data_IF_214148566221
#
_entry.id   IF_214148566221
#
_cell.length_a   1.000
_cell.length_b   1.000
_cell.length_c   1.000
_cell.angle_alpha   90.00
_cell.angle_beta   90.00
_cell.angle_gamma   90.00
#
_symmetry.space_group_name_H-M   'P 1'
#
loop_
_entity.id
_entity.type
_entity.pdbx_description
1 polymer ?
#
# COMPACT_ATOMS: atom_id res chain seq x y z
N UNK A 1 22.03 15.92 -17.30
CA UNK A 1 23.15 16.41 -15.84
C UNK A 1 22.68 15.40 -14.55
N UNK A 2 21.77 15.21 -14.07
CA UNK A 2 21.61 14.53 -13.18
C UNK A 2 21.82 12.99 -13.05
N UNK A 3 20.54 12.22 -14.11
CA UNK A 3 20.82 10.96 -14.59
C UNK A 3 22.10 10.44 -15.32
N UNK A 4 22.66 11.41 -16.18
CA UNK A 4 24.77 10.80 -16.12
C UNK A 4 25.49 10.45 -15.17
N UNK A 5 25.25 11.57 -14.24
CA UNK A 5 25.98 11.94 -12.49
C UNK A 5 25.49 10.27 -12.11
N UNK A 6 24.38 9.89 -12.08
CA UNK A 6 23.97 8.90 -11.39
C UNK A 6 24.56 7.63 -11.85
N UNK A 7 24.32 7.42 -13.34
CA UNK A 7 24.79 6.48 -13.87
C UNK A 7 26.02 6.38 -14.12
N UNK A 8 27.31 7.08 -13.97
CA UNK A 8 28.48 7.01 -14.04
C UNK A 8 28.82 6.63 -12.26
N UNK A 9 28.34 7.22 -11.44
CA UNK A 9 28.57 6.63 -9.89
C UNK A 9 28.35 5.00 -9.82
N UNK A 10 26.96 5.02 -10.33
CA UNK A 10 26.66 3.28 -10.71
C UNK A 10 28.06 2.44 -10.84
N UNK A 11 27.64 2.23 -12.37
CA UNK A 11 29.03 2.10 -13.30
C UNK A 11 30.42 1.91 -12.70
N UNK A 12 30.33 2.88 -11.77
CA UNK A 12 32.15 3.06 -10.96
C UNK A 12 32.40 1.94 -10.04
N UNK A 13 30.66 1.97 -8.95
CA UNK A 13 31.01 0.97 -7.89
C UNK A 13 30.72 -0.26 -8.61
N UNK A 14 30.16 -0.16 -9.86
CA UNK A 14 29.74 -1.87 -10.03
C UNK A 14 31.55 -2.63 -10.52
N UNK A 15 32.41 -1.59 -11.41
CA UNK A 15 33.64 -1.97 -12.32
C UNK A 15 34.66 -2.11 -10.79
N UNK A 16 34.31 -1.14 -9.53
CA UNK A 16 35.40 -1.35 -8.27
C UNK A 16 35.14 -2.51 -7.68
N UNK A 17 33.55 -3.53 -8.02
CA UNK A 17 33.62 -4.98 -7.21
C UNK A 17 32.26 -5.85 -7.20
N UNK A 18 31.93 -5.01 -8.30
CA UNK A 18 30.62 -6.11 -8.62
C UNK A 18 29.84 -6.12 -8.11
N UNK A 19 28.50 -7.44 -8.24
CA UNK A 19 27.71 -8.11 -7.01
C UNK A 19 28.73 -8.82 -6.21
N UNK A 20 28.49 -8.70 -5.19
CA UNK A 20 29.00 -10.04 -4.23
C UNK A 20 27.62 -11.04 -4.48
N UNK A 21 28.48 -12.48 -4.59
CA UNK A 21 27.57 -13.91 -4.47
C UNK A 21 26.61 -13.80 -3.23
N UNK A 22 25.96 -14.28 -3.15
CA UNK A 22 24.97 -14.31 -1.94
C UNK A 22 24.77 -13.26 -1.35
N UNK A 23 24.89 -11.80 -1.84
CA UNK A 23 24.43 -11.10 -1.23
C UNK A 23 22.96 -10.07 -1.39
N UNK A 24 22.06 -9.88 -0.96
CA UNK A 24 20.45 -9.71 -0.83
C UNK A 24 20.77 -8.11 -0.18
N UNK A 25 20.28 -7.30 -0.83
CA UNK A 25 19.76 -5.83 0.36
C UNK A 25 18.07 -5.45 0.29
N UNK A 26 17.69 -5.15 1.18
CA UNK A 26 16.33 -4.94 1.32
C UNK A 26 16.64 -3.14 1.32
N UNK A 27 15.84 -2.53 0.66
CA UNK A 27 15.86 -1.37 0.58
C UNK A 27 14.51 -0.47 0.16
N UNK A 28 14.02 0.79 1.30
CA UNK A 28 13.28 1.26 0.73
C UNK A 28 13.61 2.97 1.11
N UNK A 29 12.70 3.39 0.52
CA UNK A 29 13.05 5.72 0.97
C UNK A 29 11.73 6.11 1.10
N UNK A 30 11.03 5.23 1.58
CA UNK A 30 9.62 5.18 2.20
C UNK A 30 9.44 5.71 3.82
N UNK A 31 10.73 4.61 4.39
CA UNK A 31 10.45 4.32 6.09
C UNK A 31 11.38 4.44 6.05
N UNK A 32 11.97 4.74 7.73
CA UNK A 32 13.71 5.30 8.21
C UNK A 32 13.54 3.56 8.69
N UNK A 33 12.81 2.77 8.70
CA UNK A 33 13.14 0.87 9.15
C UNK A 33 12.51 -0.17 7.44
N UNK A 34 12.32 -1.18 7.85
CA UNK A 34 11.48 -2.04 7.31
C UNK A 34 10.41 -2.51 7.31
N UNK A 35 9.06 -2.01 6.91
CA UNK A 35 7.84 -1.81 6.76
C UNK A 35 7.18 -3.64 6.11
N UNK A 36 5.57 -3.50 6.30
CA UNK A 36 5.20 -4.40 5.22
C UNK A 36 6.23 -5.59 4.44
N UNK A 37 6.36 -5.29 3.42
CA UNK A 37 6.33 -6.90 2.47
C UNK A 37 7.91 -6.97 2.81
N UNK A 38 8.47 -6.22 3.00
CA UNK A 38 10.32 -5.73 2.99
C UNK A 38 10.56 -6.32 4.74
N UNK A 39 9.37 -6.01 5.47
CA UNK A 39 9.55 -6.48 6.52
C UNK A 39 9.60 -8.23 7.02
N UNK A 40 8.77 -8.75 6.34
CA UNK A 40 7.96 -9.97 6.85
C UNK A 40 9.17 -10.89 5.57
N UNK A 41 9.33 -10.53 4.96
CA UNK A 41 10.59 -11.20 3.46
C UNK A 41 11.84 -11.31 4.43
N UNK A 42 12.20 -10.24 4.75
CA UNK A 42 13.44 -10.19 5.42
C UNK A 42 13.81 -10.57 6.53
N UNK A 43 12.40 -10.97 7.24
CA UNK A 43 13.04 -11.57 8.46
C UNK A 43 12.47 -13.46 8.23
N UNK A 44 11.92 -13.65 7.35
CA UNK A 44 12.09 -15.05 6.06
C UNK A 44 13.42 -15.69 5.74
N UNK A 45 14.36 -14.38 5.14
CA UNK A 45 15.38 -14.90 4.87
C UNK A 45 17.08 -14.67 5.67
N UNK A 46 16.42 -14.36 6.81
CA UNK A 46 16.83 -14.38 8.20
C UNK A 46 16.79 -15.43 8.89
N UNK A 47 15.68 -15.56 8.82
CA UNK A 47 15.05 -17.36 9.54
C UNK A 47 15.74 -18.27 8.61
N UNK A 48 15.86 -18.64 7.18
CA UNK A 48 16.15 -19.77 6.28
C UNK A 48 17.01 -19.47 5.28
N UNK A 49 18.08 -18.48 5.40
CA UNK A 49 19.12 -18.43 4.55
C UNK A 49 20.50 -18.15 5.16
N UNK A 50 21.74 -18.42 4.62
CA UNK A 50 22.97 -17.64 4.89
C UNK A 50 23.34 -16.84 4.03
N UNK A 51 22.23 -15.89 3.74
CA UNK A 51 23.04 -14.72 2.40
C UNK A 51 23.22 -13.65 3.27
N UNK A 52 24.08 -12.56 2.54
CA UNK A 52 24.88 -11.84 3.16
C UNK A 52 23.61 -10.41 2.91
N UNK A 53 22.92 -10.48 4.04
CA UNK A 53 22.02 -9.52 3.97
C UNK A 53 22.65 -7.97 4.32
N UNK A 54 21.87 -6.73 3.52
CA UNK A 54 22.16 -5.03 3.89
C UNK A 54 20.49 -4.73 3.93
N UNK A 55 20.36 -4.11 4.79
CA UNK A 55 19.46 -3.16 4.79
C UNK A 55 19.69 -1.63 4.46
N UNK A 56 18.86 -0.99 4.22
CA UNK A 56 18.95 0.62 3.19
C UNK A 56 17.72 1.52 3.62
N UNK A 57 17.27 1.70 4.65
CA UNK A 57 16.28 2.42 4.78
C UNK A 57 16.44 4.20 4.52
N UNK A 58 15.36 4.96 4.03
CA UNK A 58 15.80 6.43 4.10
C UNK A 58 14.37 6.92 4.11
N UNK A 59 13.73 7.68 4.63
CA UNK A 59 13.26 8.52 4.58
C UNK A 59 13.08 9.79 4.26
N UNK A 60 12.38 10.75 3.48
CA UNK A 60 12.02 11.95 2.64
C UNK A 60 10.73 12.52 3.07
N UNK A 61 11.61 13.17 4.13
CA UNK A 61 10.40 14.39 4.52
C UNK A 61 10.24 15.63 3.77
N UNK A 62 10.87 15.74 2.27
CA UNK A 62 10.45 16.69 1.88
C UNK A 62 11.28 18.08 2.24
N UNK A 63 11.75 18.12 3.61
CA UNK A 63 12.13 19.41 4.28
C UNK A 63 13.44 19.43 3.21
N UNK A 64 14.35 21.09 3.45
CA UNK A 64 15.92 21.13 3.00
C UNK A 64 17.18 20.16 3.32
N UNK A 65 16.96 20.03 4.65
CA UNK A 65 17.81 18.59 5.39
C UNK A 65 17.58 17.60 4.30
N UNK A 66 16.28 17.16 4.33
CA UNK A 66 15.99 15.59 3.54
C UNK A 66 16.92 15.85 2.12
N UNK A 67 16.59 16.98 1.87
CA UNK A 67 16.73 16.99 -0.09
C UNK A 67 18.70 16.95 -0.41
N UNK A 68 19.49 17.35 0.91
CA UNK A 68 20.86 16.97 0.82
C UNK A 68 20.83 15.92 1.33
N UNK A 69 19.93 15.15 2.65
CA UNK A 69 20.42 14.16 2.48
C UNK A 69 20.15 12.84 1.63
N UNK A 70 18.50 13.07 0.88
CA UNK A 70 18.24 12.19 -0.33
C UNK A 70 19.48 11.96 -1.45
N UNK A 71 20.31 13.46 -1.39
CA UNK A 71 21.82 12.92 -2.50
C UNK A 71 22.90 11.74 -1.77
N UNK A 72 22.92 12.12 -0.90
CA UNK A 72 23.94 11.02 -0.17
C UNK A 72 23.78 9.90 0.28
N UNK A 73 22.22 9.71 0.59
CA UNK A 73 21.34 8.34 0.55
C UNK A 73 21.45 7.44 -0.88
N UNK A 74 20.94 8.32 -1.86
CA UNK A 74 21.01 7.87 -3.03
C UNK A 74 22.37 7.46 -3.51
N UNK A 75 23.22 8.07 -3.43
CA UNK A 75 24.87 7.37 -3.58
C UNK A 75 25.32 6.28 -3.26
N UNK A 76 25.10 6.24 -1.46
CA UNK A 76 24.88 5.05 -0.58
C UNK A 76 24.13 3.91 -1.24
N UNK A 77 22.25 4.27 -1.67
CA UNK A 77 21.68 3.25 -2.88
C UNK A 77 22.22 2.52 -4.02
N UNK A 78 22.86 3.28 -4.45
CA UNK A 78 23.61 3.17 -5.75
C UNK A 78 24.76 2.22 -5.05
N UNK A 79 25.93 2.08 -4.50
CA UNK A 79 26.78 1.75 -4.11
C UNK A 79 26.45 0.14 -3.57
N UNK A 80 24.90 0.07 -2.83
CA UNK A 80 24.40 -1.40 -2.52
C UNK A 80 23.67 -2.04 -3.36
N UNK A 81 23.30 -1.32 -4.64
CA UNK A 81 22.70 -1.84 -5.70
C UNK A 81 24.06 -2.41 -6.50
N UNK A 82 24.54 -1.62 -7.16
CA UNK A 82 26.22 -2.42 -7.41
C UNK A 82 26.56 -3.47 -7.23
N UNK A 83 26.77 -4.07 -5.33
CA UNK A 83 27.40 -4.58 -5.01
C UNK A 83 26.26 -5.82 -4.83
N UNK A 84 25.09 -5.89 -4.99
CA UNK A 84 24.14 -6.91 -4.97
C UNK A 84 24.07 -7.20 -5.64
N UNK A 85 23.79 -9.08 -5.76
CA UNK A 85 23.36 -9.72 -6.61
C UNK A 85 21.95 -9.75 -6.84
N UNK A 86 21.01 -9.61 -5.48
CA UNK A 86 19.74 -9.13 -5.33
C UNK A 86 19.37 -7.71 -4.78
N UNK A 87 18.29 -7.23 -5.35
CA UNK A 87 17.79 -5.73 -4.85
C UNK A 87 16.64 -5.82 -4.90
N UNK A 88 15.88 -5.92 -3.61
CA UNK A 88 14.59 -5.88 -3.09
C UNK A 88 13.90 -4.65 -2.86
N UNK A 89 13.14 -4.19 -3.57
CA UNK A 89 12.63 -2.86 -3.16
C UNK A 89 10.50 -2.80 -2.69
N UNK A 90 10.51 -2.27 -2.26
CA UNK A 90 8.63 -1.92 -1.91
C UNK A 90 7.90 -0.49 -2.56
N UNK A 91 9.04 -0.06 -3.27
CA UNK A 91 7.87 1.19 -3.44
C UNK A 91 8.80 2.26 -4.73
N UNK A 92 8.33 3.09 -4.95
CA UNK A 92 9.32 4.44 -5.88
C UNK A 92 10.81 4.56 -5.30
N UNK A 93 11.85 3.97 -6.21
CA UNK A 93 13.23 4.16 -5.85
C UNK A 93 13.66 5.06 -7.08
N UNK A 94 13.57 6.52 -6.67
CA UNK A 94 14.58 7.25 -7.88
C UNK A 94 15.87 6.50 -8.31
N UNK A 95 17.22 6.30 -7.08
CA UNK A 95 18.21 6.06 -7.90
C UNK A 95 18.01 4.52 -8.89
N UNK A 96 17.49 3.95 -8.71
CA UNK A 96 17.37 2.78 -10.01
C UNK A 96 16.74 3.42 -11.07
N UNK A 97 15.97 4.29 -11.72
CA UNK A 97 15.95 4.32 -12.40
C UNK A 97 16.78 5.48 -13.57
N UNK A 98 17.39 5.88 -12.41
CA UNK A 98 18.41 6.97 -13.21
C UNK A 98 19.71 6.59 -13.70
N UNK A 99 19.81 5.17 -13.64
CA UNK A 99 20.74 4.38 -13.70
C UNK A 99 20.32 3.60 -15.72
N UNK A 100 21.76 2.65 -16.41
CA UNK A 100 21.30 1.50 -16.81
C UNK A 100 21.92 0.57 -15.73
N UNK A 101 21.58 -0.31 -15.70
CA UNK A 101 21.66 -1.37 -14.67
C UNK A 101 22.09 -2.52 -15.35
N UNK A 102 22.76 -3.29 -14.81
CA UNK A 102 23.91 -4.61 -15.21
C UNK A 102 22.91 -6.03 -15.45
N UNK A 103 22.67 -6.61 -15.92
CA UNK A 103 21.86 -7.71 -16.02
C UNK A 103 22.09 -8.60 -14.50
N UNK A 104 23.39 -8.29 -14.34
CA UNK A 104 23.96 -9.60 -13.09
C UNK A 104 23.97 -8.88 -11.45
N UNK A 105 22.53 -7.73 -11.65
CA UNK A 105 21.98 -7.14 -10.49
C UNK A 105 20.37 -7.44 -11.22
N UNK A 106 19.96 -8.32 -10.04
CA UNK A 106 18.13 -8.65 -10.12
C UNK A 106 17.66 -7.63 -9.29
N UNK A 107 16.47 -6.72 -9.77
CA UNK A 107 15.62 -6.08 -9.01
C UNK A 107 14.17 -6.86 -8.61
N UNK A 108 13.84 -6.71 -7.57
CA UNK A 108 12.83 -6.89 -7.02
C UNK A 108 11.61 -6.17 -6.60
N UNK A 109 10.87 -6.13 -6.98
CA UNK A 109 9.69 -5.09 -6.13
C UNK A 109 8.34 -5.77 -5.71
N UNK A 110 7.95 -5.65 -4.59
CA UNK A 110 7.02 -5.78 -3.40
C UNK A 110 6.29 -4.97 -3.77
N UNK A 111 6.14 -4.01 -4.18
CA UNK A 111 5.21 -3.11 -3.85
C UNK A 111 4.49 -2.94 -2.26
N UNK A 112 3.33 -1.81 -2.23
CA UNK A 112 3.10 -1.42 -1.06
C UNK A 112 1.70 -1.59 -0.44
N UNK A 113 1.10 -2.04 -1.27
CA UNK A 113 -0.50 -1.89 -1.58
C UNK A 113 -1.23 -3.30 -2.52
N UNK A 114 -1.75 -3.80 -1.42
CA UNK A 114 -2.43 -4.92 -2.30
C UNK A 114 -3.64 -4.28 -3.57
N UNK A 115 -3.95 -5.22 -4.73
CA UNK A 115 -4.90 -4.95 -5.60
C UNK A 115 -4.23 -4.08 -6.45
N UNK A 116 -5.19 -3.52 -7.24
CA UNK A 116 -5.29 -2.79 -8.96
C UNK A 116 -6.70 -1.69 -8.78
N UNK A 117 -6.90 -0.96 -7.80
CA UNK A 117 -7.81 -0.44 -7.97
C UNK A 117 -7.89 1.01 -8.86
N UNK A 118 -6.69 1.75 -8.57
CA UNK A 118 -6.62 2.96 -9.06
C UNK A 118 -5.07 2.95 -9.87
N UNK A 119 -4.98 3.74 -10.71
CA UNK A 119 -4.13 3.79 -11.28
C UNK A 119 -3.02 4.36 -10.84
N UNK A 120 -1.88 3.46 -11.04
CA UNK A 120 -0.27 3.76 -10.28
C UNK A 120 0.92 3.66 -11.58
N UNK A 121 1.89 4.33 -10.85
CA UNK A 121 2.82 3.76 -11.91
C UNK A 121 3.14 5.02 -13.63
N UNK A 122 3.29 4.10 -14.52
CA UNK A 122 3.09 4.52 -15.92
C UNK A 122 1.57 4.47 -16.29
N UNK A 123 1.20 4.24 -15.97
CA UNK A 123 -0.57 4.33 -16.25
C UNK A 123 -1.42 5.98 -15.64
N UNK A 124 -0.11 6.58 -14.53
CA UNK A 124 -0.96 7.79 -14.65
C UNK A 124 -0.99 8.79 -15.27
N UNK A 125 -1.41 9.32 -15.70
CA UNK A 125 -1.58 10.86 -16.83
C UNK A 125 0.11 11.79 -16.89
N UNK A 126 0.14 11.67 -15.56
CA UNK A 126 1.62 12.46 -15.15
C UNK A 126 2.63 12.14 -15.11
N UNK A 127 2.80 10.89 -16.11
CA UNK A 127 3.47 9.78 -16.29
C UNK A 127 4.71 10.39 -17.18
N UNK A 128 4.17 10.58 -18.23
CA UNK A 128 4.55 11.36 -19.40
C UNK A 128 5.77 12.45 -19.87
N UNK A 129 5.09 13.37 -18.38
CA UNK A 129 6.33 14.75 -18.53
C UNK A 129 7.31 14.22 -17.51
N UNK A 130 7.43 13.05 -16.92
CA UNK A 130 8.87 12.64 -16.28
C UNK A 130 10.21 12.66 -17.10
N UNK A 131 11.17 13.29 -16.88
CA UNK A 131 12.58 13.43 -17.76
C UNK A 131 13.24 11.96 -17.16
N UNK A 132 12.65 11.43 -16.06
CA UNK A 132 13.25 10.24 -16.13
C UNK A 132 12.28 9.18 -15.73
N UNK A 133 12.34 8.66 -16.55
CA UNK A 133 10.86 6.84 -16.40
C UNK A 133 11.00 6.43 -15.03
N UNK A 134 9.93 6.84 -14.37
CA UNK A 134 9.85 5.69 -13.32
C UNK A 134 9.69 4.25 -13.51
N UNK A 135 9.72 3.44 -12.55
CA UNK A 135 9.18 2.03 -12.72
C UNK A 135 10.12 1.12 -13.77
N UNK A 136 11.46 1.36 -13.40
CA UNK A 136 12.39 1.03 -14.75
C UNK A 136 13.08 0.05 -14.10
N UNK A 137 13.78 -0.90 -14.98
CA UNK A 137 15.13 -1.75 -14.33
C UNK A 137 14.28 -2.88 -13.02
N UNK A 138 12.98 -2.85 -12.79
CA UNK A 138 12.52 -4.37 -12.24
C UNK A 138 12.86 -5.62 -12.85
N UNK A 139 13.54 -6.27 -12.69
CA UNK A 139 13.26 -8.13 -13.05
C UNK A 139 12.47 -9.01 -12.77
N UNK A 140 11.74 -8.35 -11.57
CA UNK A 140 10.31 -9.36 -11.09
C UNK A 140 9.81 -8.75 -9.84
N UNK A 141 8.43 -8.66 -10.46
CA UNK A 141 7.36 -8.03 -9.65
C UNK A 141 6.19 -9.36 -9.12
N UNK A 142 6.15 -8.89 -7.19
CA UNK A 142 5.35 -10.08 -6.57
C UNK A 142 3.89 -9.17 -6.48
N UNK A 143 3.16 -9.79 -7.03
CA UNK A 143 1.45 -9.23 -6.26
C UNK A 143 0.83 -10.49 -5.61
N UNK A 144 -0.30 -9.95 -5.41
CA UNK A 144 -1.42 -10.52 -4.49
C UNK A 144 -2.17 -11.70 -5.34
N UNK A 145 -2.52 -11.14 -6.00
CA UNK A 145 -3.64 -12.30 -7.07
C UNK A 145 -3.57 -12.12 -8.63
N UNK A 146 -3.62 -12.44 -9.39
CA UNK A 146 -3.45 -12.99 -10.86
C UNK A 146 -4.38 -11.81 -11.44
N UNK A 147 -5.49 -11.62 -10.87
CA UNK A 147 -6.60 -10.26 -11.32
C UNK A 147 -6.12 -9.20 -11.71
N UNK A 148 -4.70 -8.64 -10.81
CA UNK A 148 -3.77 -7.30 -10.90
C UNK A 148 -3.63 -7.32 -11.84
N UNK A 149 -2.64 -8.36 -12.29
CA UNK A 149 -1.33 -8.28 -13.53
C UNK A 149 -1.49 -7.64 -14.38
N UNK A 150 -2.81 -7.37 -15.30
CA UNK A 150 -2.93 -6.66 -16.33
C UNK A 150 -1.77 -4.56 -15.56
N UNK A 151 -2.65 -4.45 -14.74
CA UNK A 151 -2.64 -3.18 -14.14
C UNK A 151 -1.05 -3.15 -13.89
N UNK A 152 -0.16 -4.16 -13.12
CA UNK A 152 1.37 -4.10 -13.05
C UNK A 152 1.75 -3.95 -14.05
N UNK A 153 1.71 -4.97 -14.65
CA UNK A 153 2.17 -4.87 -16.31
C UNK A 153 2.41 -3.52 -17.07
N UNK A 154 0.81 -2.71 -17.34
CA UNK A 154 1.14 -1.20 -17.34
C UNK A 154 1.41 -0.56 -16.79
N UNK A 155 1.43 -0.31 -15.20
CA UNK A 155 2.09 0.46 -14.37
C UNK A 155 3.88 0.45 -14.38
N UNK A 156 4.16 -0.31 -14.63
CA UNK A 156 5.67 -0.75 -14.74
C UNK A 156 6.30 -1.32 -15.96
N UNK A 157 5.53 -1.63 -16.75
CA UNK A 157 6.14 -1.28 -18.57
C UNK A 157 6.73 -2.57 -17.91
N UNK A 158 6.81 -3.68 -17.48
CA UNK A 158 7.07 -5.01 -17.28
C UNK A 158 6.86 -6.36 -18.03
N UNK A 159 7.35 -7.24 -18.87
CA UNK A 159 6.73 -8.42 -19.34
C UNK A 159 6.07 -9.34 -18.54
N UNK A 160 4.57 -10.06 -18.72
CA UNK A 160 3.69 -10.05 -17.87
C UNK A 160 4.67 -11.64 -17.19
N UNK A 161 5.20 -12.08 -17.55
CA UNK A 161 5.78 -13.44 -16.94
C UNK A 161 6.47 -13.04 -15.97
N UNK A 162 7.61 -11.98 -16.05
CA UNK A 162 8.09 -11.16 -14.86
C UNK A 162 7.28 -10.62 -13.68
N UNK A 163 5.78 -10.65 -13.67
CA UNK A 163 4.97 -10.27 -12.76
C UNK A 163 4.43 -12.06 -12.20
N UNK A 164 4.65 -11.90 -10.71
CA UNK A 164 3.96 -13.13 -10.20
C UNK A 164 3.28 -13.16 -8.76
N UNK A 165 2.23 -13.69 -9.34
CA UNK A 165 0.78 -13.67 -8.15
C UNK A 165 1.06 -14.68 -7.18
N UNK A 166 2.30 -14.61 -6.23
CA UNK A 166 2.27 -15.52 -4.83
C UNK A 166 1.32 -15.12 -3.93
N UNK A 167 1.11 -14.40 -3.75
CA UNK A 167 0.67 -13.51 -2.51
C UNK A 167 1.43 -12.34 -2.18
N UNK A 168 0.92 -11.47 -1.71
CA UNK A 168 2.04 -10.74 -0.52
C UNK A 168 2.65 -11.15 0.22
N UNK A 169 4.06 -11.45 1.05
CA UNK A 169 4.72 -11.26 2.60
C UNK A 169 3.65 -10.78 3.40
N UNK A 170 3.14 -9.21 3.32
CA UNK A 170 2.69 -8.72 4.22
C UNK A 170 1.07 -9.29 4.37
N UNK A 171 0.42 -10.18 3.78
CA UNK A 171 -0.49 -10.85 3.66
C UNK A 171 -0.68 -11.73 4.83
N UNK A 172 0.56 -12.53 4.70
CA UNK A 172 0.78 -13.45 6.05
C UNK A 172 0.52 -12.79 7.59
N UNK A 173 0.68 -11.52 7.28
CA UNK A 173 0.62 -10.95 8.83
C UNK A 173 -0.79 -11.10 9.47
N UNK A 174 -1.48 -10.43 8.33
CA UNK A 174 -2.75 -10.15 7.79
C UNK A 174 -4.05 -11.20 8.15
N UNK A 175 -3.14 -12.43 7.54
CA UNK A 175 -3.91 -13.82 7.73
C UNK A 175 -3.87 -14.31 8.75
N UNK A 176 -2.74 -13.98 9.84
CA UNK A 176 -2.54 -14.71 11.11
C UNK A 176 -3.67 -13.97 12.05
N UNK A 177 -4.09 -12.77 11.57
CA UNK A 177 -5.30 -12.54 12.60
C UNK A 177 -6.57 -12.78 12.76
N UNK A 178 -7.54 -13.05 13.56
CA UNK A 178 -8.69 -13.82 13.56
C UNK A 178 -9.84 -12.98 13.88
N UNK A 179 -10.91 -12.50 13.46
CA UNK A 179 -12.43 -11.87 13.60
C UNK A 179 -12.22 -11.71 15.36
N UNK A 180 -11.79 -11.11 16.52
CA UNK A 180 -11.89 -11.04 17.79
C UNK A 180 -13.54 -10.54 17.90
N UNK A 181 -14.43 -11.64 18.34
CA UNK A 181 -15.34 -11.21 18.82
C UNK A 181 -15.16 -10.30 20.09
N UNK A 182 -15.67 -9.01 20.41
CA UNK A 182 -16.12 -8.30 21.57
C UNK A 182 -17.28 -7.83 22.51
N UNK A 183 -17.38 -7.88 23.41
CA UNK A 183 -18.52 -7.26 23.96
C UNK A 183 -18.64 -6.17 24.13
N UNK A 184 -19.77 -5.68 23.94
CA UNK A 184 -19.99 -4.52 24.35
C UNK A 184 -20.54 -3.22 23.04
N UNK A 185 -19.84 -2.02 23.15
CA UNK A 185 -20.36 -1.10 21.46
C UNK A 185 -19.82 -1.80 20.28
N UNK A 186 -20.51 -1.95 19.47
CA UNK A 186 -19.94 -2.25 17.76
C UNK A 186 -19.05 -0.73 17.30
N UNK A 187 -18.21 -1.14 16.21
CA UNK A 187 -16.99 -0.20 16.17
C UNK A 187 -17.06 -0.07 14.48
N UNK A 188 -17.16 0.92 14.38
CA UNK A 188 -16.73 1.71 13.38
C UNK A 188 -15.29 2.13 12.66
N UNK A 189 -15.02 1.83 11.86
CA UNK A 189 -13.72 2.09 11.28
C UNK A 189 -13.84 3.33 9.61
N UNK A 190 -13.60 4.23 9.94
CA UNK A 190 -13.64 5.20 9.00
C UNK A 190 -12.41 5.83 8.04
N UNK A 191 -11.85 5.08 6.94
CA UNK A 191 -10.36 5.22 6.47
C UNK A 191 -10.37 6.45 5.36
N UNK A 192 -10.65 7.56 5.15
CA UNK A 192 -10.28 8.16 4.36
C UNK A 192 -9.53 8.39 2.89
N UNK A 193 -9.54 8.49 1.90
CA UNK A 193 -8.07 8.68 0.94
C UNK A 193 -7.95 10.28 0.94
N UNK A 194 -6.42 10.36 1.40
CA UNK A 194 -5.43 11.75 1.30
C UNK A 194 -6.06 12.12 -0.47
N UNK A 195 -6.10 13.33 -0.15
CA UNK A 195 -6.41 14.05 -1.08
C UNK A 195 -5.49 15.46 -1.58
N UNK A 196 -4.28 14.94 -2.62
CA UNK A 196 -2.86 15.99 -2.15
C UNK A 196 -3.35 17.57 -2.66
N UNK A 197 -4.21 18.03 -3.04
CA UNK A 197 -4.91 19.21 -3.30
C UNK A 197 -4.91 20.45 -2.28
N UNK A 198 -4.89 21.44 -3.00
CA UNK A 198 -4.97 22.85 -2.25
C UNK A 198 -6.41 22.67 -1.23
N UNK A 199 -7.14 22.08 -2.03
CA UNK A 199 -8.67 22.35 -0.89
C UNK A 199 -8.22 20.54 -0.60
N UNK A 200 -7.65 19.24 -0.60
CA UNK A 200 -7.89 18.00 -0.08
C UNK A 200 -8.32 18.04 0.98
N UNK A 201 -7.26 18.87 2.00
CA UNK A 201 -7.21 18.53 3.14
C UNK A 201 -8.59 18.68 4.02
N UNK A 202 -9.53 20.16 3.93
CA UNK A 202 -10.58 20.22 3.94
C UNK A 202 -11.47 19.94 3.34
N UNK A 203 -11.75 19.31 2.36
CA UNK A 203 -12.66 18.60 1.73
C UNK A 203 -12.95 17.02 2.50
N UNK A 204 -11.61 15.99 2.91
CA UNK A 204 -11.64 14.94 3.89
C UNK A 204 -11.64 15.54 5.11
N UNK A 205 -11.59 16.59 5.75
CA UNK A 205 -12.02 16.69 6.95
C UNK A 205 -13.28 17.25 7.33
N UNK A 206 -13.93 17.81 6.42
CA UNK A 206 -15.36 18.08 5.92
C UNK A 206 -16.21 16.64 5.98
N UNK A 207 -15.85 15.89 5.07
CA UNK A 207 -16.71 14.61 5.31
C UNK A 207 -16.27 13.57 6.42
N UNK A 208 -15.21 14.34 7.08
CA UNK A 208 -15.01 13.00 8.45
C UNK A 208 -15.86 13.84 9.63
N UNK A 209 -16.03 15.33 9.44
CA UNK A 209 -17.29 15.83 9.98
C UNK A 209 -18.50 16.02 9.91
N UNK A 210 -19.05 15.64 8.61
CA UNK A 210 -20.08 15.06 8.26
C UNK A 210 -20.59 13.70 9.02
N UNK A 211 -19.49 12.99 9.15
CA UNK A 211 -20.01 11.45 9.38
C UNK A 211 -19.88 11.38 10.67
N UNK A 212 -19.10 11.72 11.57
CA UNK A 212 -19.25 12.25 12.71
C UNK A 212 -20.41 12.61 13.45
N UNK A 213 -20.76 13.70 12.67
CA UNK A 213 -22.25 14.63 13.16
C UNK A 213 -23.35 13.65 13.03
N UNK A 214 -23.79 13.13 11.69
CA UNK A 214 -24.41 12.16 11.41
C UNK A 214 -24.65 10.86 12.63
N UNK A 215 -23.32 10.74 13.21
CA UNK A 215 -23.39 9.14 13.73
C UNK A 215 -23.72 9.34 15.34
N UNK A 216 -24.22 10.27 15.31
CA UNK A 216 -25.00 10.50 16.81
C UNK A 216 -26.16 10.36 16.90
N UNK A 217 -26.51 9.67 15.14
CA UNK A 217 -28.46 9.53 15.41
C UNK A 217 -28.13 7.83 15.63
N UNK A 218 -27.04 7.12 15.37
CA UNK A 218 -27.25 6.27 16.45
C UNK A 218 -27.40 6.03 17.31
N UNK A 219 -28.67 4.62 17.63
CA UNK A 219 -29.56 4.45 19.12
C UNK A 219 -28.24 3.71 19.90
N UNK A 220 -27.90 2.55 19.15
CA UNK A 220 -26.71 1.57 19.83
C UNK A 220 -25.62 2.27 20.23
N UNK A 221 -25.12 1.41 20.97
CA UNK A 221 -23.70 2.68 21.62
C UNK A 221 -22.73 1.94 20.33
N UNK A 222 -22.15 2.64 19.66
CA UNK A 222 -21.28 2.52 18.81
C UNK A 222 -19.83 3.33 19.48
N UNK A 223 -18.39 2.85 18.87
CA UNK A 223 -17.29 3.45 18.90
C UNK A 223 -16.90 3.37 17.69
N UNK A 224 -16.05 4.90 17.23
CA UNK A 224 -16.07 5.58 15.86
C UNK A 224 -14.72 5.81 15.95
N UNK A 225 -13.74 5.16 15.12
CA UNK A 225 -12.62 5.54 14.80
C UNK A 225 -12.65 5.40 13.45
N UNK A 226 -11.79 6.83 13.40
CA UNK A 226 -11.45 7.54 12.22
C UNK A 226 -9.52 7.89 12.04
N UNK A 227 -9.35 7.05 10.73
CA UNK A 227 -7.62 6.93 10.56
C UNK A 227 -7.40 8.05 9.20
N UNK A 228 -6.80 8.89 9.87
CA UNK A 228 -6.36 10.26 9.24
C UNK A 228 -4.63 9.99 8.18
N UNK A 229 -4.76 10.58 7.15
CA UNK A 229 -3.44 9.95 6.55
C UNK A 229 -2.83 11.47 7.34
N UNK A 230 -1.10 10.46 7.04
CA UNK A 230 -0.17 11.43 7.95
C UNK A 230 -0.03 12.62 7.75
N UNK A 231 -0.50 13.20 6.22
CA UNK A 231 -0.15 14.38 5.58
C UNK A 231 -1.22 15.51 6.15
N UNK A 232 -2.37 15.22 6.73
CA UNK A 232 -3.45 15.47 6.96
C UNK A 232 -2.98 16.24 8.56
N UNK A 233 -3.54 17.62 8.98
CA UNK A 233 -3.56 18.09 10.17
C UNK A 233 -4.57 17.40 11.06
N UNK A 234 -3.92 17.32 12.56
CA UNK A 234 -5.17 16.81 13.13
C UNK A 234 -6.17 17.99 13.88
N UNK A 235 -7.57 17.77 13.33
CA UNK A 235 -8.35 19.03 13.70
C UNK A 235 -8.50 19.55 15.56
N UNK A 236 -8.68 20.58 15.63
CA UNK A 236 -9.12 20.58 17.18
C UNK A 236 -10.54 21.01 17.31
N UNK A 237 -11.34 20.01 17.34
CA UNK A 237 -12.57 19.50 17.23
C UNK A 237 -13.11 18.74 18.61
N UNK A 238 -14.16 19.69 19.50
CA UNK A 238 -14.99 18.97 20.28
C UNK A 238 -15.65 17.49 19.79
N UNK A 239 -15.03 16.16 20.27
CA UNK A 239 -15.03 14.91 19.64
C UNK A 239 -16.04 15.01 20.78
N UNK A 240 -17.12 13.81 20.20
CA UNK A 240 -17.88 12.84 21.30
C UNK A 240 -17.07 11.90 21.90
N UNK A 241 -17.58 11.52 23.10
CA UNK A 241 -16.04 10.38 24.06
C UNK A 241 -16.25 9.27 22.94
N UNK A 242 -17.37 8.61 22.48
CA UNK A 242 -16.92 6.88 21.35
C UNK A 242 -16.05 7.38 20.01
N UNK A 243 -15.57 9.08 19.73
CA UNK A 243 -14.81 8.98 18.96
C UNK A 243 -13.68 8.86 18.79
N UNK A 244 -12.86 8.21 18.26
CA UNK A 244 -11.31 8.25 18.57
C UNK A 244 -10.42 8.83 16.77
N UNK A 245 -9.80 9.63 16.46
CA UNK A 245 -9.01 10.22 15.47
C UNK A 245 -7.73 9.47 16.00
N UNK A 246 -6.95 9.21 14.81
CA UNK A 246 -5.50 9.06 14.50
C UNK A 246 -4.90 8.98 13.21
N UNK A 247 -3.59 8.92 13.17
CA UNK A 247 -3.01 9.10 12.45
C UNK A 247 -1.56 7.72 12.20
N UNK A 248 -2.41 6.38 12.58
CA UNK A 248 -1.08 5.65 12.76
C UNK A 248 -1.73 4.61 11.39
N UNK A 249 -0.79 4.68 11.12
CA UNK A 249 -1.20 3.66 9.70
C UNK A 249 -1.00 2.26 10.34
N UNK A 250 -0.21 1.62 11.13
CA UNK A 250 -0.35 0.35 11.66
C UNK A 250 -1.21 -0.01 12.55
N UNK A 251 -2.09 1.18 13.23
CA UNK A 251 -3.01 0.86 14.21
C UNK A 251 -3.74 0.65 13.38
N UNK A 252 -4.60 1.11 12.58
CA UNK A 252 -5.40 0.84 11.37
C UNK A 252 -5.60 -0.85 11.45
N UNK A 253 -4.47 -1.49 11.00
CA UNK A 253 -4.24 -2.93 10.55
C UNK A 253 -4.60 -3.66 12.04
N UNK A 254 -3.94 -3.27 12.64
CA UNK A 254 -4.23 -3.71 14.72
C UNK A 254 -5.94 -3.93 14.84
N UNK A 255 -6.34 -2.56 14.39
CA UNK A 255 -7.87 -2.39 14.41
C UNK A 255 -8.71 -3.62 13.33
N UNK A 256 -8.20 -3.83 12.81
CA UNK A 256 -9.41 -4.51 11.63
C UNK A 256 -9.71 -5.71 12.19
N UNK A 257 -9.14 -6.69 12.63
CA UNK A 257 -10.06 -7.89 13.22
C UNK A 257 -10.94 -7.68 14.39
N UNK A 258 -10.86 -6.44 14.92
CA UNK A 258 -11.90 -5.64 16.15
C UNK A 258 -13.15 -5.15 15.49
N UNK A 259 -13.31 -4.48 14.30
CA UNK A 259 -14.00 -3.68 13.29
C UNK A 259 -15.05 -4.52 13.16
N UNK A 260 -16.38 -4.21 13.13
CA UNK A 260 -17.91 -4.31 12.55
C UNK A 260 -18.03 -4.00 11.39
N UNK A 261 -17.67 -2.85 11.59
CA UNK A 261 -18.58 -2.10 9.69
C UNK A 261 -17.07 -0.89 9.70
N UNK A 262 -16.35 -1.41 8.14
CA UNK A 262 -15.56 -0.89 7.69
C UNK A 262 -15.86 0.65 6.45
N UNK A 263 -15.48 1.24 6.85
CA UNK A 263 -16.18 2.53 5.75
C UNK A 263 -15.09 3.00 5.22
N UNK A 264 -14.96 3.70 4.20
CA UNK A 264 -13.65 4.02 3.25
C UNK A 264 -14.68 5.04 2.31
N UNK A 265 -13.62 5.25 1.04
CA UNK A 265 -13.60 5.83 0.00
C UNK A 265 -13.44 5.00 -1.35
N UNK A 266 -12.17 4.88 -1.33
CA UNK A 266 -10.97 4.81 -2.75
C UNK A 266 -9.82 4.22 -2.06
N UNK A 267 -9.84 3.53 -0.76
CA UNK A 267 -8.54 2.85 -0.53
C UNK A 267 -8.82 1.35 -0.53
N UNK A 268 -7.27 1.04 -0.88
CA UNK A 268 -7.50 -0.22 -1.29
C UNK A 268 -7.54 -1.32 0.28
N UNK A 269 -7.29 -0.24 1.60
CA UNK A 269 -7.27 -1.08 2.86
C UNK A 269 -8.82 -1.99 2.59
N UNK A 270 -10.07 -1.73 1.99
CA UNK A 270 -11.40 -2.63 1.53
C UNK A 270 -10.84 -3.71 1.28
N UNK A 271 -9.53 -3.84 0.45
CA UNK A 271 -9.47 -4.73 -0.55
C UNK A 271 -9.02 -5.99 1.01
N UNK A 272 -7.75 -5.02 2.35
CA UNK A 272 -7.43 -5.59 3.46
C UNK A 272 -8.31 -6.28 4.37
N UNK A 273 -9.30 -5.69 4.32
CA UNK A 273 -10.65 -5.48 5.02
C UNK A 273 -11.44 -6.73 4.86
N UNK A 274 -11.50 -7.32 3.34
CA UNK A 274 -12.54 -7.96 2.76
C UNK A 274 -11.90 -9.75 3.49
N UNK A 275 -10.72 -9.34 4.04
CA UNK A 275 -10.18 -11.04 4.35
C UNK A 275 -11.06 -11.42 5.90
N UNK A 276 -12.08 -9.92 6.46
CA UNK A 276 -12.27 -10.50 7.76
C UNK A 276 -13.67 -11.54 7.52
N UNK A 277 -14.50 -10.91 6.46
CA UNK A 277 -15.77 -10.91 5.98
C UNK A 277 -16.85 -10.11 6.70
N UNK A 278 -16.54 -9.04 7.15
CA UNK A 278 -17.44 -8.10 7.46
C UNK A 278 -17.54 -6.87 6.42
N UNK A 279 -18.91 -6.30 7.11
CA UNK A 279 -19.36 -5.59 6.02
C UNK A 279 -18.46 -4.34 5.82
N UNK A 280 -18.15 -4.09 4.66
CA UNK A 280 -17.77 -2.98 3.87
C UNK A 280 -18.73 -1.23 3.24
N UNK A 281 -18.50 -0.11 3.69
CA UNK A 281 -19.36 0.26 3.18
C UNK A 281 -18.85 1.70 2.52
N UNK A 282 -19.17 2.21 0.87
CA UNK A 282 -18.28 2.93 0.54
C UNK A 282 -19.09 4.61 1.03
N UNK A 283 -18.37 5.66 1.13
CA UNK A 283 -18.60 7.23 1.69
C UNK A 283 -17.75 7.48 0.77
N UNK A 284 -18.73 7.94 -0.79
CA UNK A 284 -17.83 8.65 -1.87
C UNK A 284 -18.82 10.08 -2.38
N UNK A 285 -18.50 10.68 -1.67
CA UNK A 285 -19.17 12.28 -2.01
C UNK A 285 -18.91 12.59 -3.12
N UNK A 286 -17.45 12.23 -3.62
CA UNK A 286 -16.91 13.25 -4.47
C UNK A 286 -16.40 12.51 -5.57
N UNK A 287 -16.85 11.20 -5.65
CA UNK A 287 -16.79 10.34 -6.80
C UNK A 287 -16.16 10.69 -8.45
N UNK A 288 -17.14 11.52 -9.00
CA UNK A 288 -17.24 11.81 -9.82
C UNK A 288 -15.72 12.74 -10.41
N UNK A 289 -15.43 13.34 -9.48
CA UNK A 289 -14.38 14.25 -9.36
C UNK A 289 -12.92 13.46 -8.98
N UNK A 290 -13.18 12.72 -8.36
CA UNK A 290 -12.07 11.35 -8.10
C UNK A 290 -11.71 11.22 -8.95
N UNK A 291 -12.66 10.06 -9.80
CA UNK A 291 -12.38 9.36 -10.68
C UNK A 291 -11.64 10.23 -12.19
N UNK A 292 -12.15 11.61 -12.39
CA UNK A 292 -11.69 12.39 -13.29
C UNK A 292 -10.04 12.53 -12.97
N UNK A 293 -9.60 12.50 -11.87
CA UNK A 293 -8.66 12.70 -11.84
C UNK A 293 -7.61 11.77 -11.46
N UNK A 294 -7.98 10.86 -11.15
CA UNK A 294 -7.06 9.48 -10.44
C UNK A 294 -6.92 8.48 -11.43
N UNK A 295 -8.31 8.24 -12.25
CA UNK A 295 -8.85 7.47 -12.90
C UNK A 295 -8.42 5.56 -11.94
N UNK A 296 -9.16 4.35 -12.53
CA UNK A 296 -9.55 3.22 -12.29
C UNK A 296 -9.16 2.54 -13.00
N UNK A 297 -7.97 1.00 -12.72
CA UNK A 297 -8.44 0.19 -13.46
C UNK A 297 -9.50 -0.99 -13.92
N UNK A 298 -11.09 -0.50 -12.92
CA UNK A 298 -11.86 -0.99 -12.85
C UNK A 298 -12.90 -0.34 -12.48
N UNK A 299 -14.35 -0.91 -13.03
CA UNK A 299 -15.52 -0.64 -12.66
C UNK A 299 -15.64 -0.76 -10.63
N UNK A 300 -15.44 0.40 -10.63
CA UNK A 300 -15.70 0.54 -8.78
C UNK A 300 -16.12 0.30 -7.93
N UNK A 301 -17.55 0.84 -8.42
CA UNK A 301 -18.76 0.27 -7.33
C UNK A 301 -18.97 -1.24 -8.17
N UNK A 302 -18.84 -1.87 -9.25
CA UNK A 302 -19.41 -2.78 -9.98
C UNK A 302 -17.88 -3.91 -9.03
N UNK A 303 -16.86 -3.72 -9.19
CA UNK A 303 -15.40 -4.23 -8.45
C UNK A 303 -15.89 -4.78 -7.00
N UNK A 304 -16.07 -3.55 -6.46
CA UNK A 304 -15.82 -3.83 -5.05
C UNK A 304 -17.89 -4.81 -4.29
N UNK A 305 -18.82 -3.66 -4.96
CA UNK A 305 -20.14 -4.54 -5.14
C UNK A 305 -21.02 -4.44 -3.85
N UNK A 306 -19.91 -3.15 -3.16
CA UNK A 306 -20.20 -2.53 -1.88
C UNK A 306 -21.42 -1.83 -1.94
N UNK A 307 -22.29 -1.54 -0.80
CA UNK A 307 -23.09 -0.45 -0.85
C UNK A 307 -22.42 0.66 -0.81
N UNK A 308 -23.08 2.01 -1.52
CA UNK A 308 -22.01 2.88 -1.27
C UNK A 308 -23.15 4.63 -1.37
N UNK A 309 -22.48 5.48 -0.77
CA UNK A 309 -23.43 6.56 -0.16
C UNK A 309 -22.59 7.81 -0.67
N UNK A 310 -23.28 8.80 -1.11
CA UNK A 310 -22.93 10.43 -1.59
C UNK A 310 -22.99 11.22 0.18
N UNK A 311 -23.88 10.86 0.84
CA UNK A 311 -24.44 11.84 2.10
C UNK A 311 -24.31 10.41 3.14
N UNK A 312 -23.24 11.44 4.14
CA UNK A 312 -23.19 10.87 5.69
C UNK A 312 -23.92 10.55 6.10
N UNK A 313 -25.09 11.52 5.97
CA UNK A 313 -27.14 10.76 6.49
C UNK A 313 -27.43 9.83 6.29
N UNK A 314 -27.27 9.01 4.82
CA UNK A 314 -27.90 8.07 4.18
C UNK A 314 -27.13 7.33 4.73
N UNK A 315 -25.65 7.19 4.87
CA UNK A 315 -24.66 5.99 5.18
C UNK A 315 -25.23 5.80 6.78
N UNK A 316 -25.33 6.78 7.41
CA UNK A 316 -25.48 6.53 9.16
C UNK A 316 -26.92 5.84 8.85
N UNK A 317 -27.63 6.36 8.30
CA UNK A 317 -29.49 5.31 8.16
C UNK A 317 -29.10 3.84 7.94
N UNK A 318 -28.86 3.53 6.84
CA UNK A 318 -28.65 2.70 6.87
C UNK A 318 -27.38 1.14 7.66
N UNK A 319 -26.95 2.02 8.18
CA UNK A 319 -26.05 0.99 9.53
C UNK A 319 -27.42 0.96 10.47
N UNK A 320 -27.70 1.66 10.97
CA UNK A 320 -28.72 1.89 11.94
C UNK A 320 -29.95 1.03 11.94
N UNK A 321 -30.62 0.85 10.24
CA UNK A 321 -31.88 -0.08 10.02
C UNK A 321 -31.67 -1.19 9.40
N UNK A 322 -30.46 -1.24 8.45
CA UNK A 322 -30.42 -2.51 7.37
C UNK A 322 -29.06 -2.72 7.40
N UNK A 323 -28.09 -2.46 8.25
CA UNK A 323 -26.47 -3.22 8.84
C UNK A 323 -27.06 -4.94 8.86
N UNK A 324 -27.89 -4.93 9.69
CA UNK A 324 -27.88 -6.49 10.13
C UNK A 324 -28.79 -7.72 9.55
N UNK A 325 -29.42 -6.60 7.95
CA UNK A 325 -29.52 -7.71 6.87
C UNK A 325 -28.68 -7.44 5.44
N UNK A 326 -27.95 -6.54 6.06
CA UNK A 326 -26.97 -6.74 4.61
C UNK A 326 -26.41 -8.37 3.83
N UNK A 327 -26.69 -8.23 2.83
CA UNK A 327 -26.37 -9.64 2.18
C UNK A 327 -24.32 -9.44 1.82
N UNK A 328 -23.41 -10.13 2.48
CA UNK A 328 -22.19 -10.35 2.62
C UNK A 328 -21.34 -10.76 1.44
N UNK A 329 -22.31 -11.68 0.13
CA UNK A 329 -21.84 -12.28 -0.72
C UNK A 329 -21.29 -11.51 -1.64
N UNK A 330 -20.91 -10.61 -1.49
CA UNK A 330 -20.13 -9.23 -2.25
C UNK A 330 -18.77 -8.99 -1.49
N UNK A 331 -18.66 -9.25 -0.20
CA UNK A 331 -17.48 -9.19 0.61
C UNK A 331 -16.27 -11.12 0.18
N UNK A 332 -17.66 -12.01 0.35
CA UNK A 332 -17.04 -13.14 -0.21
C UNK A 332 -16.01 -13.38 -1.20
N UNK A 333 -17.04 -12.34 -2.44
CA UNK A 333 -16.46 -12.38 -3.55
C UNK A 333 -15.10 -11.48 -3.74
N UNK A 334 -14.97 -10.73 -3.32
CA UNK A 334 -13.90 -9.33 -2.88
C UNK A 334 -12.72 -10.26 -2.30
N UNK A 335 -13.03 -11.25 -1.36
CA UNK A 335 -12.00 -11.65 -0.39
C UNK A 335 -11.40 -13.12 -1.47
N UNK A 336 -12.12 -14.03 -2.49
CA UNK A 336 -11.59 -14.54 -3.31
C UNK A 336 -10.65 -14.28 -4.50
N UNK A 337 -11.62 -13.21 -5.12
CA UNK A 337 -10.44 -12.58 -6.14
C UNK A 337 -9.37 -11.72 -5.70
N UNK A 338 -9.49 -11.39 -4.25
CA UNK A 338 -8.15 -10.92 -3.49
C UNK A 338 -7.32 -11.78 -3.06
N UNK A 339 -7.46 -12.88 -2.68
CA UNK A 339 -6.78 -13.40 -1.84
C UNK A 339 -7.16 -15.18 -2.37
N UNK A 340 -6.47 -15.24 -3.36
CA UNK A 340 -6.60 -16.78 -3.88
C UNK A 340 -5.46 -17.80 -2.94
N UNK A 341 -4.26 -17.38 -2.32
CA UNK A 341 -3.85 -17.87 -1.23
C UNK A 341 -4.26 -17.36 -0.03
N UNK A 342 -4.69 -18.54 0.91
CA UNK A 342 -5.22 -17.46 2.29
C UNK A 342 -4.30 -18.84 3.14
N UNK A 343 -3.67 -19.70 2.71
CA UNK A 343 -2.69 -20.51 3.62
C UNK A 343 -1.50 -19.99 5.10
N UNK A 344 -1.44 -18.62 4.75
CA UNK A 344 -0.64 -17.67 5.23
C UNK A 344 1.37 -18.09 4.62
N UNK A 345 1.35 -18.01 3.86
CA UNK A 345 2.71 -18.90 3.15
C UNK A 345 2.93 -18.21 2.03
N UNK A 346 2.33 -16.88 2.18
CA UNK A 346 3.04 -15.68 0.83
C UNK A 346 4.69 -15.64 0.79
N UNK A 347 4.93 -15.18 1.90
CA UNK A 347 6.68 -14.77 1.97
C UNK A 347 7.28 -16.34 1.61
N UNK A 348 6.83 -17.27 2.04
CA UNK A 348 7.66 -18.63 1.60
C UNK A 348 7.77 -18.93 0.45
N UNK A 349 6.59 -18.73 -0.46
CA UNK A 349 6.44 -18.88 -1.98
C UNK A 349 7.93 -17.61 -2.49
N UNK A 350 7.35 -16.14 -2.02
CA UNK A 350 8.29 -15.56 -2.83
C UNK A 350 9.94 -15.92 -2.85
N UNK A 351 10.15 -16.25 -1.31
CA UNK A 351 11.31 -16.73 -0.86
C UNK A 351 12.15 -17.61 -2.05
N UNK A 352 11.32 -18.81 -1.98
CA UNK A 352 11.63 -19.93 -2.02
C UNK A 352 12.14 -19.87 -3.92
N UNK A 353 10.72 -18.71 -4.57
CA UNK A 353 11.36 -18.20 -5.72
C UNK A 353 12.43 -17.02 -6.10
N UNK A 354 13.10 -16.48 -5.24
CA UNK A 354 13.61 -15.80 -4.96
C UNK A 354 15.20 -16.54 -5.01
N UNK A 355 15.34 -17.42 -4.10
CA UNK A 355 16.12 -18.37 -3.65
C UNK A 355 16.87 -19.47 -4.98
N UNK A 356 15.96 -19.46 -5.84
CA UNK A 356 16.30 -20.36 -7.32
C UNK A 356 16.85 -19.36 -8.38
N UNK A 357 16.53 -18.05 -7.81
CA UNK A 357 17.06 -17.09 -9.03
C UNK A 357 18.56 -16.91 -8.35
N UNK A 358 19.08 -16.84 -7.04
CA UNK A 358 20.23 -16.38 -6.91
C UNK A 358 21.12 -17.87 -6.84
#
# INVERSE_FOLDING_TARGET
MLRAGFNGLYQLFYWLGGPKQHRVTFATMRSPELTDNLKVLHAKFVQDSDMDLKVFCYHYDRTLKSKIGFLLASVQALRLLARSEMFIIDDYFFPLYAINKHPNNQVVQLWHAIGSLKHFGLSLPTADDSVIKPHTNYDWVFINSEVDKPAYVAAFDIQPDHVLATGEPMMDTLMAQHPEPHAGAKRLLYSPTYRPDANGEAQVLHYIHELITASEQLKQPWEIYVSLHPYLSLPEWQLPKNVHIFQDATRVKQLMPTIDVFVTDYSSLSLNFSYFERPILLFTPDYEQYMAKNGFYVDYYHYLGAPHFDEAGALISFIAHDLDQLDLSYVHELKQKTFPHQDGHNAQRVFQFLMKQL
#
